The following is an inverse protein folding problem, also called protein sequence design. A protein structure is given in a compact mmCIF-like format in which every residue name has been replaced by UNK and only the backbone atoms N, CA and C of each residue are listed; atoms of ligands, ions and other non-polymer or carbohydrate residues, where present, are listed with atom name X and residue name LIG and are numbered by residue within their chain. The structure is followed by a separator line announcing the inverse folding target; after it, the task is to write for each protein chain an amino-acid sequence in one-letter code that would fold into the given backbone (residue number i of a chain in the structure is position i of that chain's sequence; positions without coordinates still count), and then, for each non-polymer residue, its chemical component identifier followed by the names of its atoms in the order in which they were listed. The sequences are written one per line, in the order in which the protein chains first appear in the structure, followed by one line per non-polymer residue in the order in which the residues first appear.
data_IF_192811681908
#
_entry.id   IF_192811681908
#
_cell.length_a   1.000
_cell.length_b   1.000
_cell.length_c   1.000
_cell.angle_alpha   90.00
_cell.angle_beta   90.00
_cell.angle_gamma   90.00
#
_symmetry.space_group_name_H-M   'P 1'
#
loop_
_entity.id
_entity.type
_entity.pdbx_description
1 polymer ?
#
# COMPACT_ATOMS: atom_id res chain seq x y z
N UNK A 1 18.93 -6.94 -27.30
CA UNK A 1 17.53 -6.82 -27.69
C UNK A 1 16.98 -5.24 -27.47
N UNK A 2 16.76 -4.36 -28.43
CA UNK A 2 16.20 -3.13 -27.82
C UNK A 2 15.06 -3.07 -27.35
N UNK A 3 14.28 -2.66 -26.19
CA UNK A 3 13.12 -2.48 -25.59
C UNK A 3 12.85 -1.50 -25.80
N UNK A 4 11.22 -0.98 -26.21
CA UNK A 4 10.87 0.58 -25.84
C UNK A 4 10.03 0.10 -25.02
N UNK A 5 10.41 1.00 -23.68
CA UNK A 5 9.73 0.93 -22.56
C UNK A 5 8.69 2.36 -22.32
N UNK A 6 7.91 2.67 -21.95
CA UNK A 6 6.82 3.74 -22.03
C UNK A 6 5.85 3.70 -20.49
N UNK A 7 5.87 5.03 -20.29
CA UNK A 7 5.09 5.25 -19.20
C UNK A 7 3.59 5.72 -19.73
N UNK A 8 1.90 5.17 -19.41
CA UNK A 8 1.08 5.59 -19.94
C UNK A 8 0.22 5.76 -18.83
N UNK A 9 -0.70 6.77 -18.95
CA UNK A 9 -1.99 6.82 -17.78
C UNK A 9 -3.17 5.75 -18.21
N UNK A 10 -3.31 4.67 -17.27
CA UNK A 10 -4.28 3.32 -17.52
C UNK A 10 -5.64 3.82 -18.70
N UNK A 11 -6.11 5.11 -18.44
CA UNK A 11 -7.11 5.76 -19.32
C UNK A 11 -6.83 5.42 -20.62
N UNK A 12 -5.49 5.71 -20.88
CA UNK A 12 -5.21 5.80 -22.30
C UNK A 12 -4.19 4.90 -23.08
N UNK A 13 -4.16 3.62 -22.30
CA UNK A 13 -3.59 2.57 -22.32
C UNK A 13 -4.55 1.41 -23.49
N UNK A 14 -3.49 1.21 -24.37
CA UNK A 14 -4.34 0.63 -26.11
C UNK A 14 -3.89 -0.57 -25.59
N UNK A 15 -3.07 -1.83 -25.24
CA UNK A 15 -2.70 -2.60 -24.78
C UNK A 15 -3.14 -3.08 -23.36
N UNK A 16 -4.40 -2.78 -23.19
CA UNK A 16 -5.02 -3.15 -21.86
C UNK A 16 -5.69 -5.19 -21.70
N UNK A 17 -5.79 -4.96 -22.64
CA UNK A 17 -6.09 -7.06 -22.75
C UNK A 17 -5.24 -7.25 -22.66
N UNK A 18 -3.46 -7.35 -23.48
CA UNK A 18 -2.62 -7.96 -23.52
C UNK A 18 -1.96 -7.48 -22.37
N UNK A 19 -1.92 -6.25 -21.55
CA UNK A 19 -1.81 -6.54 -20.14
C UNK A 19 -2.59 -7.69 -19.17
N UNK A 20 -3.80 -7.62 -19.13
CA UNK A 20 -4.42 -8.16 -18.72
C UNK A 20 -4.45 -10.04 -19.19
N UNK A 21 -3.69 -10.50 -20.14
CA UNK A 21 -3.59 -11.56 -20.56
C UNK A 21 -1.85 -11.82 -19.54
N UNK A 22 -1.23 -11.28 -19.45
CA UNK A 22 0.16 -11.20 -19.36
C UNK A 22 0.08 -11.51 -17.47
N UNK A 23 -0.57 -10.51 -17.38
CA UNK A 23 -0.85 -10.47 -15.76
C UNK A 23 -1.56 -12.27 -15.42
N UNK A 24 -2.74 -12.60 -16.13
CA UNK A 24 -3.30 -13.52 -15.85
C UNK A 24 -1.93 -14.97 -16.05
N UNK A 25 -1.36 -14.65 -17.02
CA UNK A 25 -0.26 -15.96 -17.48
C UNK A 25 0.92 -16.04 -15.56
N UNK A 26 0.67 -15.04 -15.67
CA UNK A 26 1.70 -14.67 -13.75
C UNK A 26 0.50 -15.39 -12.85
N UNK A 27 -0.17 -15.41 -13.36
CA UNK A 27 -1.76 -15.72 -11.71
C UNK A 27 -1.97 -14.39 -11.30
N UNK A 28 -1.79 -13.40 -11.77
CA UNK A 28 -1.93 -11.95 -11.70
C UNK A 28 -3.19 -11.41 -11.75
N UNK A 29 -4.08 -10.66 -11.01
CA UNK A 29 -5.36 -10.22 -11.11
C UNK A 29 -5.15 -8.62 -11.47
N UNK A 30 -5.76 -8.77 -12.58
CA UNK A 30 -5.91 -7.19 -13.15
C UNK A 30 -7.23 -6.34 -11.82
N UNK A 31 -7.56 -5.08 -11.34
CA UNK A 31 -8.15 -4.46 -10.03
C UNK A 31 -9.11 -2.93 -10.66
N UNK A 32 -8.61 -2.68 -12.01
CA UNK A 32 -8.65 -1.51 -12.38
C UNK A 32 -8.46 -0.20 -11.71
N UNK A 33 -7.40 -0.35 -10.89
CA UNK A 33 -7.19 0.80 -9.95
C UNK A 33 -5.36 1.28 -10.28
N UNK A 34 -5.14 0.89 -11.37
CA UNK A 34 -3.87 1.67 -12.23
C UNK A 34 -4.30 2.72 -12.06
N UNK A 35 -3.41 3.71 -11.86
CA UNK A 35 -3.12 4.99 -12.77
C UNK A 35 -2.50 5.13 -13.70
N UNK A 36 -1.25 4.15 -13.50
CA UNK A 36 -0.33 4.67 -14.85
C UNK A 36 0.05 2.99 -15.15
N UNK A 37 0.50 2.36 -16.17
CA UNK A 37 1.23 1.53 -16.73
C UNK A 37 2.70 1.81 -17.06
N UNK A 38 3.74 1.30 -16.99
CA UNK A 38 4.81 1.25 -17.66
C UNK A 38 4.73 0.08 -18.62
N UNK A 39 4.76 -0.20 -19.91
CA UNK A 39 5.23 -1.39 -20.69
C UNK A 39 6.34 -1.25 -21.64
N UNK A 40 6.96 -2.52 -21.67
CA UNK A 40 8.43 -2.65 -22.45
C UNK A 40 7.23 -3.75 -23.21
N UNK A 41 7.68 -3.18 -24.29
CA UNK A 41 7.65 -3.97 -26.10
C UNK A 41 9.10 -4.22 -27.06
N UNK A 42 8.73 -4.90 -27.52
CA UNK A 42 9.57 -5.40 -28.73
C UNK A 42 9.84 -5.06 -30.23
N UNK A 43 11.26 -4.60 -30.28
CA UNK A 43 10.95 -4.14 -32.13
C UNK A 43 9.54 -4.05 -33.22
N UNK A 44 9.44 -5.44 -32.55
CA UNK A 44 8.06 -5.54 -33.72
C UNK A 44 6.73 -5.27 -32.83
N UNK A 45 6.50 -4.71 -31.93
CA UNK A 45 5.42 -3.92 -31.07
C UNK A 45 5.03 -5.17 -29.62
N UNK A 46 5.87 -6.58 -29.89
CA UNK A 46 5.24 -7.60 -29.13
C UNK A 46 5.64 -6.85 -27.21
N UNK A 47 4.13 -6.99 -26.40
CA UNK A 47 4.24 -6.67 -25.00
C UNK A 47 5.35 -7.73 -24.33
N UNK A 48 6.63 -7.74 -23.84
CA UNK A 48 7.42 -8.27 -23.19
C UNK A 48 7.03 -8.10 -21.81
N UNK A 49 6.82 -6.65 -20.90
CA UNK A 49 6.97 -6.86 -19.69
C UNK A 49 5.47 -5.63 -19.34
N UNK A 50 4.81 -5.60 -18.31
CA UNK A 50 4.18 -4.43 -17.59
C UNK A 50 4.37 -4.12 -16.31
N UNK A 51 4.68 -3.07 -15.54
CA UNK A 51 4.36 -2.34 -14.22
C UNK A 51 3.20 -1.68 -13.84
N UNK A 52 2.63 -1.66 -13.12
CA UNK A 52 1.77 -0.83 -12.85
C UNK A 52 1.66 0.19 -11.18
N UNK A 53 1.37 1.50 -11.46
CA UNK A 53 1.68 2.37 -10.27
C UNK A 53 -0.10 2.85 -9.92
N UNK A 54 -0.29 2.23 -8.58
CA UNK A 54 -1.67 2.50 -8.05
C UNK A 54 -1.37 3.33 -6.98
N UNK A 55 -1.74 4.93 -6.89
CA UNK A 55 -1.81 5.66 -5.63
C UNK A 55 -0.40 5.46 -5.10
N UNK A 56 0.45 4.75 -4.14
CA UNK A 56 1.63 4.88 -3.95
C UNK A 56 1.93 3.07 -3.80
N UNK A 57 1.31 2.14 -4.62
CA UNK A 57 1.85 1.39 -4.50
C UNK A 57 1.84 0.58 -6.12
N UNK A 58 3.42 0.08 -6.07
CA UNK A 58 3.63 -0.59 -7.55
C UNK A 58 3.11 -2.12 -7.50
N UNK A 59 2.08 -2.04 -8.46
CA UNK A 59 1.46 -3.36 -8.89
C UNK A 59 1.95 -4.01 -10.05
N UNK A 60 1.21 -4.86 -10.29
CA UNK A 60 1.10 -5.39 -11.75
C UNK A 60 2.31 -5.74 -12.32
N UNK A 61 3.49 -6.33 -11.65
CA UNK A 61 4.22 -6.88 -12.35
C UNK A 61 4.67 -8.04 -12.64
N UNK A 62 4.53 -8.08 -14.35
CA UNK A 62 4.47 -9.26 -15.09
C UNK A 62 5.68 -9.04 -16.23
N UNK A 63 6.53 -9.97 -16.49
CA UNK A 63 7.50 -10.04 -17.35
C UNK A 63 7.23 -11.72 -18.23
N UNK A 64 7.22 -11.62 -19.93
CA UNK A 64 6.91 -12.93 -20.26
C UNK A 64 7.87 -13.32 -20.19
N UNK A 65 8.27 -14.99 -19.99
CA UNK A 65 9.23 -15.64 -19.72
C UNK A 65 11.02 -15.93 -20.64
N UNK A 66 10.65 -15.35 -21.74
CA UNK A 66 11.41 -14.85 -22.95
C UNK A 66 12.36 -13.91 -22.68
N UNK A 67 11.73 -13.00 -22.07
CA UNK A 67 12.27 -11.28 -21.71
C UNK A 67 12.83 -11.42 -20.34
N UNK A 68 12.76 -12.24 -19.38
CA UNK A 68 13.11 -12.22 -18.32
C UNK A 68 14.63 -11.78 -17.88
N UNK A 69 14.81 -11.15 -17.16
CA UNK A 69 16.50 -10.86 -16.42
C UNK A 69 15.97 -9.53 -15.79
N UNK A 70 17.20 -9.27 -15.28
CA UNK A 70 17.30 -8.14 -13.77
C UNK A 70 17.57 -6.92 -14.93
N UNK A 71 18.13 -6.65 -16.07
CA UNK A 71 18.34 -5.26 -17.08
C UNK A 71 16.67 -4.94 -17.19
N UNK A 72 15.96 -5.60 -17.93
CA UNK A 72 14.86 -5.51 -18.44
C UNK A 72 13.84 -4.85 -16.97
N UNK A 73 13.73 -5.79 -16.06
CA UNK A 73 12.75 -5.52 -14.96
C UNK A 73 13.44 -4.07 -13.92
N UNK A 74 14.57 -3.52 -13.60
CA UNK A 74 15.32 -2.33 -13.31
C UNK A 74 14.95 -1.04 -14.13
N UNK A 75 14.72 -0.77 -15.28
CA UNK A 75 14.44 -0.17 -16.36
C UNK A 75 13.08 -0.18 -16.24
N UNK A 76 12.33 -1.21 -16.25
CA UNK A 76 10.65 -0.58 -15.97
C UNK A 76 10.53 -0.44 -14.82
N UNK A 77 11.19 -0.55 -13.59
CA UNK A 77 10.80 -0.30 -11.73
C UNK A 77 11.30 1.31 -11.86
N UNK A 78 12.14 1.36 -12.48
CA UNK A 78 12.78 2.76 -12.43
C UNK A 78 12.15 3.55 -13.14
N UNK A 79 11.10 3.69 -14.52
CA UNK A 79 10.80 4.32 -14.87
C UNK A 79 9.39 4.90 -13.78
N UNK A 80 8.66 3.50 -13.37
CA UNK A 80 7.76 3.80 -12.11
C UNK A 80 7.59 4.90 -11.33
N UNK A 81 8.78 4.59 -10.94
CA UNK A 81 10.01 5.24 -9.41
C UNK A 81 10.17 6.41 -9.58
N UNK A 82 10.65 6.72 -11.17
CA UNK A 82 10.71 8.39 -11.44
C UNK A 82 9.21 8.92 -11.48
N UNK A 83 8.14 7.90 -12.53
CA UNK A 83 6.97 8.35 -12.11
C UNK A 83 6.23 8.81 -11.12
N UNK A 84 6.47 8.19 -9.96
CA UNK A 84 6.28 7.99 -8.99
C UNK A 84 6.59 9.58 -8.15
N UNK A 85 7.87 9.90 -8.35
CA UNK A 85 8.39 10.89 -7.81
C UNK A 85 8.16 12.10 -8.75
N UNK A 86 7.83 12.27 -9.77
CA UNK A 86 7.43 13.44 -9.91
C UNK A 86 5.88 13.93 -9.90
N UNK A 87 5.13 12.87 -9.36
CA UNK A 87 4.18 12.99 -9.11
C UNK A 87 4.35 13.34 -7.23
N UNK A 88 5.36 13.62 -6.86
CA UNK A 88 5.72 14.04 -5.59
C UNK A 88 5.33 12.60 -4.21
N UNK A 89 5.42 11.48 -5.30
CA UNK A 89 5.20 10.52 -4.12
C UNK A 89 6.22 9.67 -3.73
N UNK A 90 7.10 9.86 -2.48
CA UNK A 90 8.14 9.43 -2.27
C UNK A 90 8.45 8.01 -1.57
N UNK A 91 7.37 7.75 -0.76
CA UNK A 91 7.23 6.22 -0.16
C UNK A 91 6.17 5.67 -0.92
N UNK A 92 6.92 4.29 -1.30
CA UNK A 92 6.07 3.55 -2.45
C UNK A 92 6.32 2.14 -1.52
N UNK A 93 4.99 1.08 -1.60
CA UNK A 93 5.44 0.02 -1.45
C UNK A 93 5.20 -0.97 -2.74
N UNK A 94 5.35 -2.42 -2.57
CA UNK A 94 5.45 -3.23 -2.91
C UNK A 94 4.90 -4.50 -2.53
N UNK A 95 3.89 -5.34 -3.01
CA UNK A 95 3.02 -6.36 -2.58
C UNK A 95 3.97 -7.86 -3.91
N UNK A 96 4.90 -8.64 -3.35
CA UNK A 96 5.18 -9.12 -4.13
C UNK A 96 4.97 -10.69 -3.85
N UNK A 97 5.52 -12.13 -4.83
CA UNK A 97 5.86 -13.24 -4.12
C UNK A 97 7.36 -13.53 -3.90
N UNK A 98 7.30 -14.31 -2.66
CA UNK A 98 9.14 -14.70 -2.23
C UNK A 98 10.45 -14.61 -3.37
N UNK A 99 9.82 -15.27 -4.17
CA UNK A 99 10.54 -15.37 -5.50
C UNK A 99 11.30 -14.14 -6.05
N UNK A 100 10.35 -12.95 -6.25
CA UNK A 100 10.70 -11.51 -6.47
C UNK A 100 11.26 -10.59 -5.27
N UNK A 101 11.57 -11.49 -4.05
CA UNK A 101 11.89 -10.07 -3.31
C UNK A 101 13.80 -9.61 -4.09
N UNK A 102 14.36 -10.63 -3.98
CA UNK A 102 15.36 -9.76 -4.24
C UNK A 102 15.59 -9.11 -5.84
N UNK A 103 15.00 -9.01 -6.19
CA UNK A 103 14.94 -7.79 -7.33
C UNK A 103 14.60 -6.88 -6.94
N UNK A 104 13.43 -6.89 -6.44
CA UNK A 104 12.80 -5.73 -5.76
C UNK A 104 14.12 -4.49 -4.59
N UNK A 105 14.76 -5.63 -3.56
CA UNK A 105 15.71 -5.38 -2.93
C UNK A 105 17.03 -4.79 -3.66
N UNK A 106 17.39 -5.88 -4.70
CA UNK A 106 18.40 -4.77 -5.62
C UNK A 106 18.10 -3.18 -6.14
N UNK A 107 16.62 -2.79 -6.24
CA UNK A 107 16.12 -1.48 -6.37
C UNK A 107 15.66 -0.75 -5.54
N UNK A 108 16.16 -0.84 -4.42
CA UNK A 108 15.88 0.15 -3.22
C UNK A 108 14.85 -0.08 -1.99
N UNK A 109 13.87 -1.16 -2.36
CA UNK A 109 13.01 -1.71 -1.87
C UNK A 109 13.62 -2.90 -0.52
N UNK A 110 12.96 -2.53 1.00
CA UNK A 110 12.71 -3.29 2.16
C UNK A 110 11.83 -4.44 2.40
N UNK A 111 12.17 -5.38 2.45
CA UNK A 111 10.99 -6.32 2.91
C UNK A 111 10.59 -6.06 4.59
N UNK A 112 9.23 -5.96 4.47
CA UNK A 112 9.21 -5.66 6.30
C UNK A 112 8.54 -6.24 6.64
N UNK A 113 7.42 -7.52 6.30
CA UNK A 113 6.94 -8.11 6.72
C UNK A 113 6.30 -9.11 5.56
N UNK A 114 5.63 -10.77 5.82
CA UNK A 114 5.16 -11.89 4.86
C UNK A 114 4.00 -11.60 5.54
N UNK A 115 2.72 -11.32 4.95
CA UNK A 115 1.30 -11.66 4.83
C UNK A 115 0.83 -13.11 4.90
N UNK A 116 1.42 -13.74 4.44
CA UNK A 116 1.15 -15.41 3.55
C UNK A 116 2.23 -16.13 3.69
N UNK A 117 2.02 -17.46 3.33
CA UNK A 117 3.23 -18.30 2.83
C UNK A 117 3.93 -17.67 1.11
N UNK A 118 2.88 -17.04 0.37
CA UNK A 118 2.98 -16.58 -0.87
C UNK A 118 3.64 -14.63 -0.78
N UNK A 119 3.21 -14.28 -0.07
CA UNK A 119 3.40 -12.54 -0.19
C UNK A 119 3.86 -12.29 0.61
N UNK A 120 4.62 -10.76 0.73
CA UNK A 120 6.17 -10.35 1.28
C UNK A 120 5.70 -8.66 0.97
N UNK A 121 5.52 -7.99 1.99
CA UNK A 121 5.38 -6.49 1.68
C UNK A 121 6.45 -5.65 1.63
N UNK A 122 7.02 -4.80 0.53
CA UNK A 122 8.37 -4.37 0.66
C UNK A 122 8.05 -2.76 0.69
N UNK A 123 8.84 -1.88 1.08
CA UNK A 123 8.82 -0.47 1.17
C UNK A 123 9.92 0.28 0.55
N UNK A 124 10.05 1.15 0.46
CA UNK A 124 11.13 1.72 0.07
C UNK A 124 11.69 3.20 0.56
N UNK A 125 11.04 3.30 1.82
CA UNK A 125 11.49 4.54 2.68
C UNK A 125 11.21 3.74 4.41
N UNK A 126 12.08 2.99 4.55
CA UNK A 126 12.23 2.15 5.94
C UNK A 126 12.36 2.90 7.41
N UNK A 127 12.97 4.05 6.76
CA UNK A 127 13.52 5.58 7.48
C UNK A 127 12.03 6.16 8.22
N UNK A 128 11.14 6.04 7.03
CA UNK A 128 10.05 6.84 7.44
C UNK A 128 9.09 5.98 8.37
N UNK A 129 9.71 4.76 8.34
CA UNK A 129 8.58 3.43 9.36
C UNK A 129 9.13 3.76 10.44
N UNK A 130 11.05 3.80 10.44
CA UNK A 130 11.32 4.45 11.74
C UNK A 130 10.80 5.63 12.16
N UNK A 131 10.99 6.55 11.95
CA UNK A 131 10.37 7.89 12.34
C UNK A 131 9.17 7.85 13.04
N UNK A 132 8.26 7.24 12.21
CA UNK A 132 6.76 6.83 12.69
C UNK A 132 7.00 5.86 14.26
N UNK A 133 7.42 5.09 14.37
CA UNK A 133 7.72 4.19 15.21
C UNK A 133 8.24 5.19 16.84
N UNK A 134 9.40 6.39 16.27
CA UNK A 134 10.22 7.33 17.06
C UNK A 134 8.92 8.02 17.88
N UNK A 135 8.04 8.37 16.68
CA UNK A 135 7.21 9.49 17.11
C UNK A 135 5.95 8.65 18.04
N UNK A 136 5.61 7.68 17.86
CA UNK A 136 4.94 6.98 18.71
C UNK A 136 5.49 6.21 20.21
N UNK A 137 6.64 6.27 19.96
CA UNK A 137 7.49 5.71 21.65
C UNK A 137 7.17 6.93 22.43
N UNK A 138 7.15 8.36 22.30
CA UNK A 138 7.03 9.25 22.77
C UNK A 138 5.09 9.35 23.59
N UNK A 139 4.42 8.56 23.40
CA UNK A 139 3.26 7.99 23.51
C UNK A 139 3.19 7.16 24.05
N UNK A 140 4.07 6.08 24.69
CA UNK A 140 3.97 4.82 25.07
C UNK A 140 3.75 5.34 26.75
N UNK A 141 2.67 4.84 27.03
CA UNK A 141 1.71 4.64 28.50
C UNK A 141 2.70 3.26 29.15
N UNK A 142 2.50 3.39 30.75
CA UNK A 142 2.75 2.36 31.17
C UNK A 142 1.48 1.29 32.06
N UNK A 143 1.82 0.20 31.74
CA UNK A 143 0.53 -0.75 31.74
C UNK A 143 1.04 -2.25 31.14
N UNK A 144 0.28 -3.09 31.59
CA UNK A 144 0.69 -4.68 31.72
C UNK A 144 -0.42 -5.02 30.30
N UNK A 145 -1.24 -4.75 30.21
CA UNK A 145 -2.04 -4.94 28.62
C UNK A 145 -2.36 -3.46 27.79
N UNK A 146 -1.65 -3.40 27.01
CA UNK A 146 -1.61 -1.47 26.04
C UNK A 146 -2.55 -2.83 24.98
N UNK A 147 -3.46 -1.66 24.47
CA UNK A 147 -4.48 -1.86 23.45
C UNK A 147 -4.33 -0.81 22.08
N UNK A 148 -4.41 -1.28 20.62
CA UNK A 148 -4.87 -0.50 19.63
C UNK A 148 -5.44 -0.72 18.82
N UNK A 149 -6.32 0.13 18.43
CA UNK A 149 -7.31 -0.11 17.03
C UNK A 149 -7.08 0.86 16.39
N UNK A 150 -7.04 1.00 14.93
CA UNK A 150 -6.99 1.58 13.74
C UNK A 150 -8.67 1.45 13.20
N UNK A 151 -9.16 2.64 13.14
CA UNK A 151 -10.44 3.47 12.89
C UNK A 151 -10.45 4.20 11.77
N UNK A 152 -11.55 3.59 10.71
CA UNK A 152 -12.09 4.49 9.58
C UNK A 152 -13.03 5.47 10.40
N UNK A 153 -13.81 5.64 10.58
CA UNK A 153 -14.88 6.16 11.27
C UNK A 153 -15.26 6.74 10.32
N UNK A 154 -15.74 6.55 8.87
CA UNK A 154 -16.48 7.14 8.12
C UNK A 154 -17.89 7.03 8.29
N UNK A 155 -18.89 7.78 8.48
CA UNK A 155 -19.01 8.55 9.55
C UNK A 155 -18.50 7.23 11.31
N UNK A 156 -18.26 8.42 12.03
CA UNK A 156 -17.76 7.51 13.53
C UNK A 156 -19.45 7.27 13.73
N UNK A 157 -20.12 6.12 14.22
CA UNK A 157 -20.91 5.71 14.94
C UNK A 157 -21.20 4.95 16.24
N UNK A 158 -22.11 4.91 16.79
CA UNK A 158 -22.29 4.25 18.22
C UNK A 158 -21.94 2.51 18.08
N UNK A 159 -21.77 2.18 16.99
CA UNK A 159 -21.03 0.77 16.78
C UNK A 159 -19.13 1.49 16.96
N UNK A 160 -18.95 1.93 16.54
CA UNK A 160 -17.26 2.74 16.52
C UNK A 160 -17.22 2.79 17.93
N UNK A 161 -18.01 3.71 18.90
CA UNK A 161 -18.09 3.74 20.12
C UNK A 161 -18.50 2.61 21.23
N UNK A 162 -19.11 1.77 20.92
CA UNK A 162 -19.33 0.70 21.86
C UNK A 162 -17.88 -0.48 20.99
N UNK A 163 -17.52 -0.08 20.10
CA UNK A 163 -15.80 -1.30 20.33
C UNK A 163 -14.68 -0.47 20.91
N UNK A 164 -14.39 0.45 20.64
CA UNK A 164 -13.85 1.69 21.37
C UNK A 164 -14.08 1.29 23.45
N UNK A 165 -15.40 1.19 23.59
CA UNK A 165 -15.68 0.86 25.13
C UNK A 165 -15.09 -0.69 25.04
N UNK A 166 -15.96 -1.74 24.54
CA UNK A 166 -15.27 -3.09 24.40
C UNK A 166 -13.72 -2.95 24.63
N UNK A 167 -13.45 -2.49 23.92
CA UNK A 167 -11.28 -2.66 23.61
C UNK A 167 -10.55 -2.00 24.77
N UNK A 168 -10.94 -0.88 25.07
CA UNK A 168 -10.78 0.26 26.31
C UNK A 168 -10.87 -0.88 28.18
N UNK A 169 -12.33 -0.95 28.32
CA UNK A 169 -12.20 -2.43 28.98
C UNK A 169 -11.35 -3.51 29.55
N UNK A 170 -10.86 -3.92 28.68
CA UNK A 170 -9.78 -4.95 28.19
C UNK A 170 -8.28 -4.27 28.58
N UNK A 171 -8.06 -3.37 28.44
CA UNK A 171 -6.52 -2.98 28.45
C UNK A 171 -6.43 -1.91 29.53
N UNK A 172 -5.06 -1.62 29.92
CA UNK A 172 -5.15 -0.45 30.75
C UNK A 172 -5.09 0.85 29.83
N UNK A 173 -4.46 0.39 28.70
CA UNK A 173 -4.64 1.66 27.49
C UNK A 173 -4.92 1.32 26.31
N UNK A 174 -5.85 1.94 25.96
CA UNK A 174 -6.51 2.07 24.59
C UNK A 174 -5.85 3.12 23.61
N UNK A 175 -5.13 2.68 22.71
CA UNK A 175 -4.46 3.85 21.40
C UNK A 175 -5.42 3.80 20.22
N UNK A 176 -6.08 5.03 19.43
CA UNK A 176 -6.67 4.63 18.84
C UNK A 176 -6.24 5.68 17.72
N UNK A 177 -5.96 4.72 16.67
CA UNK A 177 -5.14 5.44 15.38
C UNK A 177 -6.56 5.86 14.24
N UNK A 178 -6.47 6.69 13.86
CA UNK A 178 -7.86 7.34 12.83
C UNK A 178 -7.45 7.44 11.58
N UNK A 179 -7.72 6.56 10.58
CA UNK A 179 -7.17 6.60 9.03
C UNK A 179 -7.32 7.94 8.35
N UNK A 180 -5.93 8.25 7.70
CA UNK A 180 -5.87 9.53 6.93
C UNK A 180 -5.91 8.53 5.37
N UNK A 181 -7.28 8.97 5.42
CA UNK A 181 -7.79 8.79 3.66
C UNK A 181 -8.73 10.13 3.14
N UNK A 182 -8.43 10.46 1.92
CA UNK A 182 -8.51 11.89 1.24
C UNK A 182 -9.68 11.61 0.25
N UNK A 183 -10.27 10.55 -0.07
CA UNK A 183 -11.30 10.27 -1.37
C UNK A 183 -12.54 9.72 -0.64
N UNK A 184 -13.13 10.58 0.78
CA UNK A 184 -13.78 9.83 1.57
C UNK A 184 -15.05 10.74 1.72
N UNK A 185 -16.34 10.35 1.95
CA UNK A 185 -17.46 11.35 1.95
C UNK A 185 -17.38 12.27 3.39
N UNK A 186 -16.53 12.31 4.32
CA UNK A 186 -16.32 12.61 5.19
C UNK A 186 -14.64 12.83 5.74
N UNK A 187 -14.18 14.55 5.95
CA UNK A 187 -12.71 14.69 5.57
C UNK A 187 -12.40 14.10 6.75
N UNK A 188 -10.73 13.87 6.76
CA UNK A 188 -10.08 13.13 7.71
C UNK A 188 -10.13 14.10 9.15
N UNK A 189 -10.15 15.52 8.92
CA UNK A 189 -10.41 16.50 10.37
C UNK A 189 -11.63 16.32 10.73
N UNK A 190 -12.64 15.95 10.15
CA UNK A 190 -14.23 15.95 10.46
C UNK A 190 -13.87 14.28 11.45
N UNK A 191 -13.99 13.27 10.32
CA UNK A 191 -13.73 11.91 11.02
C UNK A 191 -12.90 12.03 12.63
N UNK A 192 -11.65 12.48 12.28
CA UNK A 192 -11.17 12.74 14.10
C UNK A 192 -11.34 13.11 15.07
N UNK A 193 -11.87 14.79 14.47
CA UNK A 193 -12.80 15.23 15.40
C UNK A 193 -14.49 14.62 15.82
N UNK A 194 -15.06 13.53 15.33
CA UNK A 194 -15.94 13.15 15.31
C UNK A 194 -15.39 12.13 16.78
N UNK A 195 -14.34 11.24 16.07
CA UNK A 195 -13.59 10.04 17.25
C UNK A 195 -13.33 10.69 18.08
N UNK A 196 -13.15 11.84 18.35
CA UNK A 196 -12.50 12.57 19.50
C UNK A 196 -13.75 12.96 20.48
N UNK A 197 -14.68 13.32 19.51
CA UNK A 197 -16.05 13.41 20.78
C UNK A 197 -16.37 12.15 21.28
N UNK A 198 -16.66 11.45 20.20
CA UNK A 198 -17.48 10.40 20.75
C UNK A 198 -16.44 9.24 21.77
N UNK A 199 -15.49 9.36 21.49
CA UNK A 199 -14.54 8.43 22.65
C UNK A 199 -14.86 9.49 24.50
N UNK A 200 -14.49 10.75 24.25
CA UNK A 200 -14.18 11.75 25.43
C UNK A 200 -14.80 11.00 26.50
N UNK A 201 -15.82 9.85 26.71
CA UNK A 201 -16.45 9.97 28.11
C UNK A 201 -14.80 8.67 28.78
N UNK A 202 -14.42 8.16 27.78
CA UNK A 202 -13.55 7.09 27.75
C UNK A 202 -12.02 7.97 28.81
N UNK A 203 -11.74 6.92 29.73
CA UNK A 203 -10.60 7.97 30.22
C UNK A 203 -9.36 7.34 30.26
N UNK A 204 -9.09 5.85 29.43
CA UNK A 204 -7.97 5.17 29.27
C UNK A 204 -7.81 5.24 28.25
N UNK A 205 -7.79 6.22 27.07
CA UNK A 205 -7.38 6.49 25.83
C UNK A 205 -6.39 6.94 25.28
N UNK A 206 -6.03 6.92 24.01
CA UNK A 206 -5.49 7.81 23.18
C UNK A 206 -5.72 8.07 21.69
N UNK A 207 -6.41 9.43 21.32
CA UNK A 207 -6.71 9.05 20.08
C UNK A 207 -6.10 9.97 19.20
N UNK A 208 -5.32 9.06 18.16
CA UNK A 208 -3.90 9.59 17.51
C UNK A 208 -4.26 10.41 16.10
N UNK A 209 -3.88 11.34 15.33
CA UNK A 209 -3.94 11.53 14.44
C UNK A 209 -3.35 10.47 13.36
N UNK A 210 -3.52 10.25 12.15
CA UNK A 210 -2.90 9.17 11.27
C UNK A 210 -1.79 10.16 10.81
N UNK A 211 -0.55 9.69 11.49
CA UNK A 211 0.69 10.46 11.24
C UNK A 211 0.61 10.50 9.61
N UNK A 212 1.16 11.55 9.25
CA UNK A 212 1.74 12.46 8.32
C UNK A 212 2.93 11.77 7.51
N UNK A 213 3.27 10.86 7.90
CA UNK A 213 4.44 10.12 6.85
C UNK A 213 2.80 9.30 5.43
N UNK A 214 3.46 9.60 4.26
CA UNK A 214 2.58 8.81 3.31
C UNK A 214 2.70 7.20 3.24
N UNK A 215 3.28 6.41 4.12
CA UNK A 215 3.57 5.04 4.65
C UNK A 215 2.26 4.16 5.50
N UNK A 216 1.32 5.46 5.91
CA UNK A 216 0.33 4.93 7.15
C UNK A 216 -1.18 4.46 6.12
N UNK A 217 -1.32 4.48 5.36
CA UNK A 217 -2.15 3.48 4.41
C UNK A 217 -2.15 2.20 4.56
N UNK A 218 -2.90 1.72 5.63
CA UNK A 218 -3.16 0.57 5.46
C UNK A 218 -4.10 0.14 4.46
N UNK A 219 -3.50 -0.93 3.32
CA UNK A 219 -4.14 -1.31 2.25
C UNK A 219 -5.39 -1.91 2.98
N UNK A 220 -6.74 -1.32 2.18
CA UNK A 220 -7.60 -2.18 2.27
C UNK A 220 -7.76 -3.29 1.55
N UNK A 221 -7.98 -4.48 2.98
CA UNK A 221 -8.26 -5.69 2.91
C UNK A 221 -9.54 -5.91 2.07
N UNK A 222 -9.70 -6.85 1.00
CA UNK A 222 -10.33 -7.52 0.62
C UNK A 222 -10.58 -9.20 0.85
N UNK A 223 -11.94 -9.18 1.30
CA UNK A 223 -12.50 -10.36 1.74
C UNK A 223 -12.46 -11.87 0.68
N UNK A 224 -11.86 -11.97 -0.51
CA UNK A 224 -11.81 -12.97 -0.91
C UNK A 224 -10.95 -14.21 -1.24
N UNK A 225 -11.04 -15.36 -0.65
CA UNK A 225 -10.54 -16.54 -0.82
C UNK A 225 -9.52 -16.95 -1.59
N UNK A 226 -9.05 -16.21 -2.85
CA UNK A 226 -8.20 -16.81 -3.76
C UNK A 226 -7.20 -15.59 -4.13
N UNK A 227 -5.85 -16.47 -4.18
CA UNK A 227 -4.23 -15.41 -4.49
C UNK A 227 -4.92 -13.97 -4.97
N UNK A 228 -5.19 -12.95 -4.01
CA UNK A 228 -4.81 -11.54 -4.27
C UNK A 228 -3.51 -11.04 -5.19
N UNK A 229 -3.95 -10.93 -6.13
CA UNK A 229 -2.25 -10.36 -6.64
C UNK A 229 -2.11 -9.31 -6.34
N UNK A 230 -1.36 -8.71 -5.38
CA UNK A 230 -1.13 -7.59 -4.72
C UNK A 230 0.05 -6.59 -5.58
#
# INVERSE_FOLDING_TARGET
MQMNIAITNAQSVIYLDEIKELLDKQGLRYENDAEYFCTAHTAEGELAGCVGLAGNIIKYFAIQDAFKGEGLSRSMVTEVLLTAHQLGRKSLSIFTTPDKVAIFESMGFTPLTSLNRDSVLLINRPDKLQQVQNELSTHGVSGDKIGAIVMNANPFTKGHAYIAEQAASQCDWLHIFVVSENDQEFSFADRFAMVKQGTAHISNITVHAAMSSSSANAPSHPTSSRKVAW
#
